data_IF_298428060728
#
_entry.id   IF_298428060728
#
_cell.length_a   1.000
_cell.length_b   1.000
_cell.length_c   1.000
_cell.angle_alpha   90.00
_cell.angle_beta   90.00
_cell.angle_gamma   90.00
#
_symmetry.space_group_name_H-M   'P 1'
#
loop_
_entity.id
_entity.type
_entity.pdbx_description
1 polymer ?
#
# COMPACT_ATOMS: atom_id res chain seq x y z
N UNK A 1 -54.46 -16.85 -2.91
CA UNK A 1 -53.81 -17.52 -4.11
C UNK A 1 -53.92 -16.15 -5.09
N UNK A 2 -52.51 -15.66 -5.39
CA UNK A 2 -51.04 -16.70 -5.36
C UNK A 2 -50.23 -15.21 -4.83
N UNK A 3 -49.30 -15.79 -3.91
CA UNK A 3 -48.15 -15.37 -3.58
C UNK A 3 -47.15 -16.03 -4.49
N UNK A 4 -45.84 -15.43 -4.82
CA UNK A 4 -44.79 -15.98 -5.30
C UNK A 4 -44.02 -15.63 -6.78
N UNK A 5 -43.56 -14.18 -6.55
CA UNK A 5 -42.34 -14.37 -7.20
C UNK A 5 -41.26 -13.27 -6.13
N UNK A 6 -40.50 -14.35 -5.77
CA UNK A 6 -39.37 -14.54 -6.37
C UNK A 6 -38.21 -13.56 -6.72
N UNK A 7 -37.25 -12.86 -5.65
CA UNK A 7 -36.59 -13.11 -4.93
C UNK A 7 -35.17 -13.24 -5.74
N UNK A 8 -34.39 -12.48 -5.98
CA UNK A 8 -33.63 -12.56 -6.88
C UNK A 8 -32.85 -11.40 -7.45
N UNK A 9 -33.00 -10.12 -6.44
CA UNK A 9 -31.65 -8.85 -6.46
C UNK A 9 -30.94 -8.60 -5.21
N UNK A 10 -30.42 -9.82 -4.36
CA UNK A 10 -29.48 -9.73 -3.52
C UNK A 10 -28.06 -9.95 -3.28
N UNK A 11 -27.88 -9.75 -4.34
CA UNK A 11 -25.93 -9.48 -5.11
C UNK A 11 -26.14 -8.42 -5.66
N UNK A 12 -26.37 -7.71 -5.54
CA UNK A 12 -25.53 -5.67 -5.87
C UNK A 12 -24.45 -6.18 -4.46
N UNK A 13 -23.39 -6.90 -5.00
CA UNK A 13 -22.23 -6.49 -5.26
C UNK A 13 -21.61 -5.69 -4.88
N UNK A 14 -21.56 -5.39 -3.41
CA UNK A 14 -19.86 -4.75 -3.18
C UNK A 14 -19.00 -5.28 -3.69
N UNK A 15 -19.03 -5.02 -5.17
CA UNK A 15 -17.52 -4.51 -5.62
C UNK A 15 -17.63 -3.05 -4.80
N UNK A 16 -16.84 -3.34 -4.04
CA UNK A 16 -16.38 -2.40 -2.88
C UNK A 16 -15.69 -1.26 -4.32
N UNK A 17 -16.27 -0.49 -4.55
CA UNK A 17 -15.65 0.54 -5.28
C UNK A 17 -14.21 0.42 -4.57
N UNK A 18 -13.20 0.35 -4.61
CA UNK A 18 -11.77 1.41 -4.03
C UNK A 18 -11.74 2.68 -4.40
N UNK A 19 -12.61 3.35 -3.26
CA UNK A 19 -13.35 4.38 -3.81
C UNK A 19 -11.83 4.84 -3.20
N UNK A 20 -11.02 5.27 -4.98
CA UNK A 20 -9.83 6.15 -4.44
C UNK A 20 -10.15 7.00 -4.55
N UNK A 21 -9.75 7.55 -3.22
CA UNK A 21 -9.31 9.08 -2.54
C UNK A 21 -7.95 9.07 -2.61
N UNK A 22 -7.91 9.55 -4.18
CA UNK A 22 -6.30 9.95 -4.95
C UNK A 22 -5.99 11.00 -3.85
N UNK A 23 -4.78 10.73 -3.36
CA UNK A 23 -3.90 11.85 -2.91
C UNK A 23 -4.22 12.05 -1.23
N UNK A 24 -4.64 10.78 -0.43
CA UNK A 24 -4.71 10.59 1.02
C UNK A 24 -4.31 9.70 1.20
N UNK A 25 -3.77 8.79 0.07
CA UNK A 25 -2.70 7.12 0.90
C UNK A 25 -1.83 7.67 1.58
N UNK A 26 -1.67 6.88 3.12
CA UNK A 26 -1.06 7.04 4.04
C UNK A 26 0.40 5.67 3.70
N UNK A 27 1.31 5.99 4.30
CA UNK A 27 2.10 4.99 4.71
C UNK A 27 1.89 3.58 5.13
N UNK A 28 2.20 2.73 3.93
CA UNK A 28 1.57 1.53 4.06
C UNK A 28 0.21 0.83 3.97
N UNK A 29 -0.32 1.63 3.38
CA UNK A 29 -2.01 2.02 2.46
C UNK A 29 -1.51 1.32 1.28
N UNK A 30 -2.30 0.38 0.85
CA UNK A 30 -2.22 -0.07 -0.69
C UNK A 30 -2.61 0.77 -1.97
N UNK A 31 -1.84 0.57 -2.44
CA UNK A 31 -2.01 2.05 -3.88
C UNK A 31 -2.01 1.06 -5.25
N UNK A 32 -2.41 1.44 -6.19
CA UNK A 32 -2.25 1.69 -7.82
C UNK A 32 -1.64 2.71 -8.61
N UNK A 33 -1.44 3.87 -8.46
CA UNK A 33 -0.74 4.99 -8.90
C UNK A 33 0.40 6.07 -7.70
N UNK A 34 0.93 6.99 -8.01
CA UNK A 34 1.97 7.80 -7.18
C UNK A 34 0.60 8.42 -6.68
N UNK A 35 -0.39 8.41 -7.78
CA UNK A 35 -1.03 10.23 -7.04
C UNK A 35 -2.39 9.51 -6.32
N UNK A 36 -2.40 8.19 -5.95
CA UNK A 36 -3.00 7.52 -4.75
C UNK A 36 -2.58 8.05 -3.23
N UNK A 37 -1.24 8.09 -3.12
CA UNK A 37 -0.28 8.41 -1.90
C UNK A 37 -0.53 9.78 -1.59
N UNK A 38 -0.56 9.91 -0.46
CA UNK A 38 -0.42 11.73 0.01
C UNK A 38 0.73 12.44 -0.57
N UNK A 39 2.10 11.37 -0.33
CA UNK A 39 3.47 11.78 -0.80
C UNK A 39 3.68 11.50 -2.05
N UNK A 40 2.61 10.99 -2.94
CA UNK A 40 3.07 10.79 -4.14
C UNK A 40 4.16 9.99 -4.63
N UNK A 41 4.48 8.76 -3.87
CA UNK A 41 4.93 7.28 -3.76
C UNK A 41 3.96 6.19 -3.22
N UNK A 42 3.86 5.77 -4.50
CA UNK A 42 3.11 4.26 -4.41
C UNK A 42 4.54 3.25 -4.84
N UNK A 43 5.27 2.34 -4.47
CA UNK A 43 5.92 1.34 -4.60
C UNK A 43 5.76 -0.07 -3.73
N UNK A 44 5.68 -0.98 -4.80
CA UNK A 44 6.16 -2.56 -4.62
C UNK A 44 7.04 -2.78 -3.76
N UNK A 45 7.03 -4.18 -3.18
CA UNK A 45 7.94 -4.19 -2.58
C UNK A 45 8.78 -3.59 -1.10
N UNK A 46 8.06 -2.70 -1.02
CA UNK A 46 8.67 -1.99 0.08
C UNK A 46 7.70 -2.96 1.97
N UNK A 47 6.48 -3.17 1.30
CA UNK A 47 5.85 -3.45 2.46
C UNK A 47 5.10 -5.38 2.33
N UNK A 48 5.99 -5.79 1.80
CA UNK A 48 5.52 -6.73 1.02
C UNK A 48 5.62 -7.00 -1.08
N UNK A 49 4.67 -7.53 -1.40
CA UNK A 49 4.51 -7.73 -3.22
C UNK A 49 3.70 -6.66 -3.40
N UNK A 50 2.67 -6.10 -2.70
CA UNK A 50 1.85 -5.15 -2.66
C UNK A 50 2.56 -4.06 -3.35
N UNK A 51 2.05 -2.84 -4.10
CA UNK A 51 2.51 -1.99 -4.17
C UNK A 51 1.86 -1.22 -2.78
N UNK A 52 2.28 -0.21 -2.23
CA UNK A 52 1.90 0.47 -1.05
C UNK A 52 2.27 1.74 -0.77
N UNK A 53 1.75 2.85 -0.37
CA UNK A 53 2.07 4.02 -0.12
C UNK A 53 3.44 4.03 0.84
N UNK A 54 4.77 4.97 0.76
CA UNK A 54 5.51 5.20 1.28
C UNK A 54 6.01 6.53 1.15
N UNK A 55 7.19 7.02 1.81
CA UNK A 55 7.54 8.18 1.96
C UNK A 55 9.11 8.24 1.98
N UNK A 56 9.58 9.29 1.41
CA UNK A 56 11.24 9.55 1.00
C UNK A 56 11.45 9.97 2.93
N UNK A 57 12.79 9.45 3.02
CA UNK A 57 13.59 9.85 4.20
C UNK A 57 14.57 10.11 4.46
N UNK A 58 15.08 10.57 4.88
CA UNK A 58 16.88 11.06 5.36
C UNK A 58 17.49 10.13 6.01
N UNK A 59 16.97 10.04 7.48
CA UNK A 59 16.70 9.33 8.55
C UNK A 59 15.53 8.40 8.81
N UNK A 60 15.91 7.56 9.55
CA UNK A 60 14.80 6.50 10.28
C UNK A 60 13.75 7.21 11.02
N UNK A 61 13.91 8.07 11.63
CA UNK A 61 13.24 8.69 12.73
C UNK A 61 12.02 9.55 11.92
N UNK A 62 12.54 9.87 10.79
CA UNK A 62 11.26 9.80 9.42
C UNK A 62 10.21 9.12 9.42
N UNK A 63 10.55 7.34 9.23
CA UNK A 63 10.11 6.75 8.92
C UNK A 63 8.87 6.34 10.48
N UNK A 64 7.66 5.79 10.10
CA UNK A 64 6.42 5.32 10.82
C UNK A 64 6.92 4.40 11.62
N UNK A 65 6.51 4.01 12.89
CA UNK A 65 6.84 2.76 14.08
C UNK A 65 6.66 1.36 13.04
N UNK A 66 7.96 0.97 13.26
CA UNK A 66 8.29 -0.36 12.39
C UNK A 66 8.55 -0.27 11.02
N UNK A 67 9.04 0.78 10.39
CA UNK A 67 9.31 1.20 9.10
C UNK A 67 10.70 1.71 9.17
N UNK A 68 11.81 1.26 8.38
CA UNK A 68 13.35 1.71 8.50
C UNK A 68 13.36 2.80 7.31
N UNK A 69 14.80 3.60 6.90
CA UNK A 69 14.80 4.46 5.97
C UNK A 69 16.37 3.72 5.26
N UNK A 70 15.77 2.75 4.80
CA UNK A 70 16.05 1.30 3.79
C UNK A 70 16.23 1.44 2.41
N UNK A 71 14.94 2.31 1.94
CA UNK A 71 14.60 1.57 0.54
C UNK A 71 15.01 2.69 -0.37
N UNK A 72 15.70 1.91 -1.69
CA UNK A 72 16.27 3.28 -2.76
C UNK A 72 15.32 3.08 -4.23
N UNK A 73 14.96 3.96 -4.45
CA UNK A 73 14.36 4.38 -5.73
C UNK A 73 15.18 4.73 -6.93
N UNK A 74 14.23 4.59 -8.32
CA UNK A 74 14.78 4.93 -9.23
C UNK A 74 16.70 5.76 -9.57
N UNK A 75 15.47 6.74 -8.60
CA UNK A 75 16.02 8.45 -8.42
C UNK A 75 16.76 8.44 -7.67
N UNK A 76 17.63 7.35 -7.06
CA UNK A 76 18.66 7.67 -5.83
C UNK A 76 17.69 7.94 -4.83
N UNK A 77 16.50 8.17 -4.33
CA UNK A 77 16.26 8.49 -3.27
C UNK A 77 15.96 8.05 -2.45
N UNK A 78 15.90 8.06 -0.89
CA UNK A 78 15.52 6.74 0.22
C UNK A 78 13.86 7.30 0.50
N UNK A 79 13.49 5.60 0.71
CA UNK A 79 11.97 5.54 1.19
C UNK A 79 12.35 4.60 1.94
N UNK A 80 11.03 5.05 3.15
CA UNK A 80 10.56 4.19 4.06
C UNK A 80 10.26 2.88 3.57
N UNK A 81 10.81 1.47 3.92
CA UNK A 81 10.34 0.20 3.95
C UNK A 81 10.04 -0.48 5.09
N UNK A 82 8.91 -1.51 4.98
CA UNK A 82 8.65 -2.25 6.41
C UNK A 82 9.20 -3.39 6.18
N UNK A 83 9.52 -4.07 6.86
CA UNK A 83 11.15 -4.64 7.26
C UNK A 83 11.92 -4.47 8.35
N UNK A 84 12.51 -6.04 8.91
CA UNK A 84 13.40 -5.52 9.73
C UNK A 84 15.18 -5.51 8.72
N UNK A 85 15.79 -3.92 9.29
CA UNK A 85 16.66 -3.87 8.40
C UNK A 85 17.77 -5.41 8.51
N UNK A 86 16.97 -6.15 6.88
CA UNK A 86 18.54 -7.24 6.98
C UNK A 86 19.75 -6.58 5.87
N UNK A 87 20.82 -7.02 6.45
CA UNK A 87 22.10 -6.33 5.56
C UNK A 87 21.90 -6.21 4.19
N UNK A 88 20.73 -6.97 3.58
CA UNK A 88 21.18 -7.26 2.12
C UNK A 88 19.87 -6.36 1.20
N UNK A 89 19.03 -5.66 2.16
CA UNK A 89 17.79 -5.02 1.51
C UNK A 89 16.69 -5.72 2.10
N UNK A 90 15.68 -5.16 1.59
CA UNK A 90 14.26 -5.32 2.00
C UNK A 90 13.79 -6.72 1.25
N UNK A 91 13.26 -7.75 2.09
CA UNK A 91 12.73 -9.13 1.02
C UNK A 91 13.63 -10.17 1.83
N UNK A 92 14.02 -10.80 2.83
CA UNK A 92 13.88 -11.79 3.10
C UNK A 92 12.66 -12.08 3.35
N UNK A 93 11.75 -12.64 2.47
CA UNK A 93 10.81 -14.12 2.48
C UNK A 93 11.38 -15.03 3.19
N UNK A 94 10.86 -15.59 4.20
CA UNK A 94 11.20 -16.84 4.63
C UNK A 94 10.23 -17.99 3.74
N UNK A 95 10.07 -18.73 3.36
CA UNK A 95 10.00 -19.99 2.68
C UNK A 95 8.76 -20.71 3.08
#
# INVERSE_FOLDING_TARGET
MRSLALGLVWVALCFGCSDGSRGDGRTGESCQEADDCRHGLCVAGVAGDAPVCTISCASTDECPRGWACSGLTSDNVLICTQGAPTPFGVGAREE
#
